data_IF_536522060276
#
_entry.id   IF_536522060276
#
_cell.length_a   1.000
_cell.length_b   1.000
_cell.length_c   1.000
_cell.angle_alpha   90.00
_cell.angle_beta   90.00
_cell.angle_gamma   90.00
#
_symmetry.space_group_name_H-M   'P 1'
#
loop_
_entity.id
_entity.type
_entity.pdbx_description
1 polymer ?
#
# COMPACT_ATOMS: atom_id res chain seq x y z
N UNK A 1 -18.28 15.44 -24.42
CA UNK A 1 -17.06 15.15 -23.66
C UNK A 1 -16.53 16.04 -22.57
N UNK A 2 -16.93 15.62 -21.78
CA UNK A 2 -16.99 16.18 -20.21
C UNK A 2 -15.63 15.95 -20.02
N UNK A 3 -14.82 17.22 -19.70
CA UNK A 3 -13.33 16.55 -19.22
C UNK A 3 -13.83 16.37 -17.65
N UNK A 4 -13.27 14.90 -17.69
CA UNK A 4 -13.01 14.81 -16.18
C UNK A 4 -11.56 15.54 -15.13
N UNK A 5 -11.88 16.62 -15.19
CA UNK A 5 -10.99 17.28 -14.05
C UNK A 5 -11.58 16.60 -12.99
N UNK A 6 -10.53 15.66 -12.04
CA UNK A 6 -10.88 15.50 -11.29
C UNK A 6 -10.24 16.77 -10.28
N UNK A 7 -10.79 18.04 -9.77
CA UNK A 7 -10.17 18.81 -8.74
C UNK A 7 -9.68 18.22 -7.26
N UNK A 8 -8.95 17.78 -7.47
CA UNK A 8 -8.21 16.91 -6.63
C UNK A 8 -7.30 18.00 -5.93
N UNK A 9 -6.98 17.97 -4.27
CA UNK A 9 -6.26 18.97 -3.95
C UNK A 9 -4.89 18.48 -3.96
N UNK A 10 -4.19 19.40 -4.22
CA UNK A 10 -2.61 18.45 -4.88
C UNK A 10 -1.98 18.20 -3.42
N UNK A 11 -2.22 18.27 -2.38
CA UNK A 11 -1.76 17.46 -1.06
C UNK A 11 -2.51 15.86 -1.09
N UNK A 12 -3.74 15.58 -1.35
CA UNK A 12 -4.59 14.88 -1.78
C UNK A 12 -3.72 13.51 -2.87
N UNK A 13 -3.74 14.68 -4.06
CA UNK A 13 -3.04 13.99 -5.59
C UNK A 13 -1.46 13.15 -4.91
N UNK A 14 -0.60 13.85 -4.03
CA UNK A 14 0.92 13.78 -3.56
C UNK A 14 0.68 12.22 -2.35
N UNK A 15 -0.38 12.69 -1.43
CA UNK A 15 -0.61 11.45 -0.76
C UNK A 15 -1.32 9.84 -1.33
N UNK A 16 -1.85 10.40 -2.57
CA UNK A 16 -2.00 8.99 -3.28
C UNK A 16 -1.64 8.29 -3.67
N UNK A 17 -0.13 9.41 -4.47
CA UNK A 17 0.90 8.93 -5.28
C UNK A 17 1.94 8.14 -3.68
N UNK A 18 2.41 8.86 -2.88
CA UNK A 18 2.82 8.48 -1.83
C UNK A 18 1.97 6.43 -1.41
N UNK A 19 0.86 6.73 -1.23
CA UNK A 19 0.05 5.56 -1.06
C UNK A 19 0.34 4.15 -2.00
N UNK A 20 0.27 4.71 -3.15
CA UNK A 20 0.62 3.53 -4.61
C UNK A 20 1.43 3.33 -4.82
N UNK A 21 2.61 4.29 -4.45
CA UNK A 21 4.01 4.10 -4.34
C UNK A 21 4.81 2.87 -3.33
N UNK A 22 3.97 3.25 -2.38
CA UNK A 22 4.51 2.21 -0.78
C UNK A 22 3.69 0.81 -0.84
N UNK A 23 2.67 0.55 -2.30
CA UNK A 23 2.15 -0.65 -2.40
C UNK A 23 2.63 -1.30 -2.91
N UNK A 24 3.41 -0.86 -4.26
CA UNK A 24 3.94 -1.15 -5.05
C UNK A 24 5.58 -1.23 -4.56
N UNK A 25 6.01 -0.50 -3.97
CA UNK A 25 7.28 -1.03 -3.20
C UNK A 25 7.24 -1.62 -1.49
N UNK A 26 5.97 -2.09 -0.83
CA UNK A 26 5.98 -3.05 -0.07
C UNK A 26 5.87 -4.33 -0.92
N UNK A 27 4.84 -4.08 -1.75
CA UNK A 27 5.08 -5.78 -2.25
C UNK A 27 6.29 -6.24 -2.98
N UNK A 28 7.01 -5.83 -3.55
CA UNK A 28 8.49 -5.70 -4.22
C UNK A 28 9.47 -5.98 -3.32
N UNK A 29 9.35 -5.42 -1.95
CA UNK A 29 10.46 -5.33 -0.86
C UNK A 29 10.03 -6.75 -0.46
N UNK A 30 8.85 -7.29 0.07
CA UNK A 30 8.41 -8.49 0.68
C UNK A 30 9.08 -9.76 -0.52
N UNK A 31 8.55 -9.83 -1.77
CA UNK A 31 8.65 -10.27 -2.54
C UNK A 31 10.65 -10.70 -2.35
N UNK A 32 11.47 -9.65 -2.78
CA UNK A 32 12.99 -9.59 -2.74
C UNK A 32 13.01 -10.23 -1.18
N UNK A 33 13.03 -9.98 0.20
CA UNK A 33 13.41 -10.90 1.42
C UNK A 33 12.95 -12.39 1.32
N UNK A 34 11.60 -12.54 0.81
CA UNK A 34 11.42 -13.53 0.56
C UNK A 34 12.18 -14.41 -0.35
N UNK A 35 12.47 -14.20 -1.24
CA UNK A 35 13.30 -14.86 -2.11
C UNK A 35 14.55 -14.67 -1.94
N UNK A 36 14.66 -13.64 -0.80
CA UNK A 36 16.64 -13.74 -0.11
C UNK A 36 16.27 -15.07 0.92
N UNK A 37 15.03 -15.73 1.28
CA UNK A 37 14.91 -16.52 2.67
C UNK A 37 14.88 -15.62 3.88
N UNK A 38 14.42 -14.57 3.92
CA UNK A 38 14.21 -13.59 5.08
C UNK A 38 12.80 -14.43 5.32
N UNK A 39 12.68 -14.31 6.39
CA UNK A 39 10.92 -14.93 7.30
C UNK A 39 10.04 -13.33 7.27
N UNK A 40 8.78 -13.56 6.69
CA UNK A 40 7.96 -12.26 6.66
C UNK A 40 7.77 -11.53 8.23
N UNK A 41 7.76 -10.65 9.20
CA UNK A 41 8.14 -10.69 10.14
C UNK A 41 6.37 -10.66 10.57
N UNK A 42 5.50 -9.80 9.55
CA UNK A 42 4.35 -9.91 10.09
C UNK A 42 3.49 -11.33 10.40
N UNK A 43 3.14 -11.25 11.30
CA UNK A 43 2.69 -12.88 11.55
C UNK A 43 0.88 -12.60 10.33
N UNK A 44 0.18 -12.06 10.26
CA UNK A 44 -0.88 -11.70 9.55
C UNK A 44 -0.42 -12.27 8.08
N UNK A 45 0.22 -11.46 7.59
CA UNK A 45 1.22 -11.30 6.01
C UNK A 45 1.44 -12.64 5.57
N UNK A 46 2.24 -13.09 6.89
CA UNK A 46 2.87 -14.59 6.58
C UNK A 46 1.58 -16.01 6.56
N UNK A 47 0.60 -15.65 7.42
CA UNK A 47 -0.26 -16.97 7.64
C UNK A 47 -1.20 -16.54 6.07
N UNK A 48 -1.24 -15.64 5.74
CA UNK A 48 -1.96 -15.15 4.61
C UNK A 48 -1.02 -15.88 2.91
N UNK A 49 0.39 -15.58 2.84
CA UNK A 49 1.46 -16.01 1.80
C UNK A 49 1.36 -17.54 2.56
N UNK A 50 1.40 -18.17 3.32
CA UNK A 50 1.25 -19.90 3.53
C UNK A 50 0.25 -20.15 3.08
N UNK A 51 -1.25 -19.79 3.34
CA UNK A 51 -2.32 -20.69 3.46
C UNK A 51 -3.20 -20.39 1.91
N UNK A 52 -3.13 -19.46 1.05
CA UNK A 52 -3.15 -18.35 0.03
C UNK A 52 -2.32 -18.33 -0.99
N UNK A 53 -0.92 -17.96 -0.57
CA UNK A 53 0.43 -17.39 -1.45
C UNK A 53 0.27 -16.15 -1.41
N UNK A 54 1.33 -15.83 -2.49
CA UNK A 54 1.97 -14.20 -2.41
C UNK A 54 0.97 -13.32 -3.11
N UNK A 55 0.21 -14.01 -4.30
CA UNK A 55 -0.85 -13.24 -4.88
C UNK A 55 -2.21 -12.99 -4.55
N UNK A 56 -2.26 -13.82 -3.35
CA UNK A 56 -3.35 -13.45 -2.09
C UNK A 56 -2.98 -11.90 -1.36
N UNK A 57 -1.59 -11.73 -0.91
CA UNK A 57 -1.11 -10.40 -0.24
C UNK A 57 -1.34 -9.42 -1.07
N UNK A 58 -0.99 -9.70 -2.21
CA UNK A 58 -1.20 -8.44 -3.43
C UNK A 58 -2.23 -8.36 -3.48
N UNK A 59 -3.30 -8.98 -3.98
CA UNK A 59 -4.73 -8.23 -4.08
C UNK A 59 -5.47 -8.03 -3.02
N UNK A 60 -5.08 -8.37 -2.04
CA UNK A 60 -5.87 -7.59 -0.49
C UNK A 60 -4.88 -6.18 -0.69
N UNK A 61 -4.21 -6.29 -0.45
CA UNK A 61 -3.60 -4.28 -0.72
C UNK A 61 -4.13 -3.84 -2.06
N UNK A 62 -4.60 -4.26 -3.14
CA UNK A 62 -5.35 -3.72 -4.04
C UNK A 62 -7.04 -3.52 -3.86
N UNK A 63 -7.52 -4.61 -3.27
CA UNK A 63 -9.20 -4.30 -2.19
C UNK A 63 -8.90 -3.44 -1.58
N UNK A 64 -7.90 -3.09 -0.53
CA UNK A 64 -7.85 -2.19 -0.06
C UNK A 64 -7.18 -0.68 -0.35
N UNK A 65 -6.76 -0.66 -1.61
CA UNK A 65 -6.66 0.69 -2.29
C UNK A 65 -7.75 0.87 -2.78
N UNK A 66 -8.71 -0.12 -3.60
CA UNK A 66 -10.22 0.44 -4.24
C UNK A 66 -11.10 0.23 -3.09
N UNK A 67 -10.95 -0.37 -2.35
CA UNK A 67 -12.32 0.58 -0.95
C UNK A 67 -12.11 1.68 -0.48
N UNK A 68 -10.71 2.28 -0.46
CA UNK A 68 -10.00 3.50 0.12
C UNK A 68 -10.77 4.73 -1.23
N UNK A 69 -10.31 3.98 -2.21
CA UNK A 69 -10.80 4.55 -3.66
C UNK A 69 -12.39 5.56 -3.29
N UNK A 70 -12.83 4.58 -2.82
CA UNK A 70 -14.83 4.19 -2.95
C UNK A 70 -14.86 5.19 -2.07
N UNK A 71 -14.47 4.80 -0.78
CA UNK A 71 -14.90 5.51 0.54
C UNK A 71 -13.70 7.25 -0.15
N UNK A 72 -13.31 7.18 -0.64
CA UNK A 72 -13.05 8.65 -1.22
C UNK A 72 -13.68 9.46 -1.92
N UNK A 73 -14.49 8.61 -2.63
CA UNK A 73 -15.69 9.13 -3.68
C UNK A 73 -16.76 9.26 -2.54
N UNK A 74 -17.34 8.66 -1.96
CA UNK A 74 -17.94 8.47 -1.03
C UNK A 74 -17.98 9.63 0.09
N UNK A 75 -16.83 10.06 0.07
CA UNK A 75 -16.82 11.58 1.51
C UNK A 75 -15.78 12.35 0.90
N UNK A 76 -15.66 13.14 -0.28
CA UNK A 76 -14.45 13.95 -0.43
C UNK A 76 -14.13 14.97 0.46
N UNK A 77 -14.42 15.05 1.16
CA UNK A 77 -14.37 16.19 2.38
C UNK A 77 -12.94 15.31 3.05
N UNK A 78 -13.02 14.11 3.57
CA UNK A 78 -12.17 13.23 4.20
C UNK A 78 -10.89 12.80 3.31
N UNK A 79 -10.80 13.36 2.13
CA UNK A 79 -9.83 12.68 1.45
C UNK A 79 -8.35 12.63 1.76
N UNK A 80 -7.66 14.22 1.74
CA UNK A 80 -6.63 13.81 2.39
C UNK A 80 -6.48 12.91 3.87
N UNK A 81 -7.44 13.13 4.85
CA UNK A 81 -7.19 12.00 5.89
C UNK A 81 -7.20 10.35 5.29
N UNK A 82 -8.49 10.18 4.74
CA UNK A 82 -7.87 8.83 4.02
C UNK A 82 -6.85 8.47 3.44
N UNK A 83 -6.23 9.40 2.49
CA UNK A 83 -4.91 9.25 1.97
C UNK A 83 -3.89 9.15 2.96
N UNK A 84 -3.58 10.01 3.98
CA UNK A 84 -2.80 9.93 4.97
C UNK A 84 -2.98 8.52 5.28
N UNK A 85 -3.91 8.17 6.12
CA UNK A 85 -4.28 7.67 7.12
C UNK A 85 -3.45 5.44 6.54
N UNK A 86 -3.60 5.35 5.19
CA UNK A 86 -2.57 4.63 4.14
C UNK A 86 -1.49 4.67 4.22
N UNK A 87 -0.77 6.55 3.85
CA UNK A 87 0.28 6.46 3.18
C UNK A 87 1.59 6.35 4.57
N UNK A 88 0.90 6.63 5.63
CA UNK A 88 1.62 6.75 6.98
C UNK A 88 2.21 5.12 7.82
N UNK A 89 1.04 4.40 7.58
CA UNK A 89 1.00 2.72 8.24
C UNK A 89 2.20 1.90 6.78
N UNK A 90 1.88 2.32 5.63
CA UNK A 90 2.45 1.42 4.36
C UNK A 90 3.47 2.12 4.04
N UNK A 91 3.91 3.46 4.34
CA UNK A 91 5.24 4.25 4.45
C UNK A 91 6.26 3.45 5.26
N UNK A 92 5.46 3.34 6.80
CA UNK A 92 6.75 2.92 7.49
C UNK A 92 6.80 1.34 7.24
N UNK A 93 6.19 0.53 6.87
CA UNK A 93 5.98 -1.34 6.34
C UNK A 93 7.22 -0.97 5.21
N UNK A 94 7.15 -0.45 4.15
CA UNK A 94 7.95 -0.21 3.35
C UNK A 94 9.78 0.36 3.87
N UNK A 95 9.65 1.17 4.96
CA UNK A 95 10.96 1.77 5.29
C UNK A 95 11.61 0.31 6.19
N UNK A 96 10.49 -0.32 7.23
CA UNK A 96 11.26 -1.66 7.67
C UNK A 96 11.59 -2.58 7.06
N UNK A 97 11.19 -3.18 5.53
CA UNK A 97 11.13 -3.87 4.62
C UNK A 97 12.63 -3.63 4.14
N UNK A 98 12.45 -2.37 3.56
CA UNK A 98 14.04 -1.91 3.32
C UNK A 98 14.99 -2.21 4.07
N UNK A 99 14.92 -1.39 5.72
CA UNK A 99 15.90 -1.83 6.27
C UNK A 99 16.35 -2.75 6.59
N UNK A 100 15.56 -3.71 6.60
CA UNK A 100 15.89 -5.08 6.41
C UNK A 100 16.64 -5.75 5.21
N UNK A 101 16.47 -5.23 4.38
CA UNK A 101 16.99 -5.83 2.97
C UNK A 101 18.57 -5.14 2.86
N UNK A 102 18.78 -4.04 3.13
CA UNK A 102 19.64 -2.90 3.27
C UNK A 102 20.53 -3.76 4.25
N UNK A 103 20.43 -4.58 5.07
CA UNK A 103 21.51 -5.09 6.44
C UNK A 103 21.59 -7.01 6.17
N UNK A 104 21.20 -6.92 4.75
CA UNK A 104 21.52 -8.07 4.08
C UNK A 104 22.93 -8.31 3.70
#
# INVERSE_FOLDING_TARGET
MGSLSFDINPVEASLWLVVVSSVVLDVYTTYVGLSAGLPEGNPVVRWVIDTLGFGAFALGKLLVLGCAGLVRDLYPRYGPTIALGLAVPWTLTVLANASTLAAL
#
